data_IF_126215956814
#
_entry.id   IF_126215956814
#
_cell.length_a   1.000
_cell.length_b   1.000
_cell.length_c   1.000
_cell.angle_alpha   90.00
_cell.angle_beta   90.00
_cell.angle_gamma   90.00
#
_symmetry.space_group_name_H-M   'P 1'
#
loop_
_entity.id
_entity.type
_entity.pdbx_description
1 polymer ?
#
# COMPACT_ATOMS: atom_id res chain seq x y z
N UNK A 1 6.05 5.70 14.23
CA UNK A 1 4.12 5.50 14.29
C UNK A 1 4.23 4.28 14.59
N UNK A 2 4.99 3.46 15.30
CA UNK A 2 4.95 2.18 15.99
C UNK A 2 3.42 2.24 17.20
N UNK A 3 3.40 3.10 17.77
CA UNK A 3 2.47 3.37 18.51
C UNK A 3 0.98 3.39 18.21
N UNK A 4 1.27 4.47 17.17
CA UNK A 4 -0.10 4.75 16.17
C UNK A 4 -0.89 3.58 15.97
N UNK A 5 -0.10 2.93 15.04
CA UNK A 5 -0.66 1.68 14.71
C UNK A 5 -1.12 0.70 15.49
N UNK A 6 -0.02 -0.21 16.35
CA UNK A 6 -0.29 -0.48 17.14
C UNK A 6 -1.98 -0.33 17.54
N UNK A 7 -2.15 0.68 17.90
CA UNK A 7 -3.53 1.42 18.77
C UNK A 7 -4.62 1.29 17.53
N UNK A 8 -4.35 1.46 16.34
CA UNK A 8 -5.44 1.11 15.24
C UNK A 8 -5.58 -0.21 14.98
N UNK A 9 -4.46 -0.88 15.16
CA UNK A 9 -4.73 -2.69 14.77
C UNK A 9 -5.58 -3.22 16.23
N UNK A 10 -4.98 -2.85 17.40
CA UNK A 10 -6.06 -3.07 18.69
C UNK A 10 -7.49 -2.98 18.70
N UNK A 11 -7.72 -1.32 18.38
CA UNK A 11 -9.76 -0.98 18.28
C UNK A 11 -10.43 -1.17 17.25
N UNK A 12 -9.44 -1.79 15.77
CA UNK A 12 -10.16 -1.73 14.95
C UNK A 12 -11.74 -2.61 14.51
N UNK A 13 -11.14 -3.69 15.48
CA UNK A 13 -12.09 -5.00 15.78
C UNK A 13 -12.63 -5.13 17.11
N UNK A 14 -12.91 -4.12 17.76
CA UNK A 14 -13.56 -3.77 19.00
C UNK A 14 -14.45 -4.11 19.28
N UNK A 15 -15.10 -4.00 18.45
CA UNK A 15 -16.92 -4.14 18.22
C UNK A 15 -17.32 -5.74 17.90
N UNK A 16 -16.34 -6.90 17.60
CA UNK A 16 -16.80 -8.11 17.31
C UNK A 16 -16.72 -8.69 18.43
N UNK A 17 -16.60 -8.09 19.69
CA UNK A 17 -17.50 -8.63 20.98
C UNK A 17 -18.98 -8.24 21.26
N UNK A 18 -19.64 -7.49 20.42
CA UNK A 18 -21.07 -7.12 20.31
C UNK A 18 -22.02 -8.45 19.95
N UNK A 19 -22.52 -8.41 21.05
CA UNK A 19 -23.75 -9.42 20.96
C UNK A 19 -24.39 -9.78 19.48
N UNK A 20 -24.38 -9.16 18.59
CA UNK A 20 -25.08 -8.93 17.31
C UNK A 20 -23.77 -9.56 15.95
N UNK A 21 -22.32 -9.45 16.76
CA UNK A 21 -21.43 -9.78 15.45
C UNK A 21 -20.93 -11.07 16.02
N UNK A 22 -21.01 -11.68 16.90
CA UNK A 22 -20.71 -12.76 17.70
C UNK A 22 -22.00 -13.87 17.45
N UNK A 23 -23.17 -13.39 17.49
CA UNK A 23 -24.49 -14.49 16.99
C UNK A 23 -23.66 -14.39 15.08
N UNK A 24 -23.66 -13.84 14.72
CA UNK A 24 -23.74 -13.58 13.00
C UNK A 24 -21.63 -14.49 13.25
N UNK A 25 -20.97 -14.67 13.94
CA UNK A 25 -20.05 -15.50 13.42
C UNK A 25 -20.21 -17.01 13.93
N UNK A 26 -21.21 -17.08 15.03
CA UNK A 26 -21.30 -18.64 15.25
C UNK A 26 -22.77 -18.87 14.12
N UNK A 27 -22.87 -19.09 13.77
CA UNK A 27 -24.14 -18.76 12.57
C UNK A 27 -23.35 -19.03 11.09
N UNK A 28 -22.61 -18.29 10.94
CA UNK A 28 -21.48 -18.45 9.96
C UNK A 28 -20.94 -20.25 9.80
N UNK A 29 -20.28 -20.18 11.56
CA UNK A 29 -19.29 -21.14 11.86
C UNK A 29 -20.33 -22.31 11.10
N UNK A 30 -21.59 -22.31 11.72
CA UNK A 30 -22.23 -23.34 11.47
C UNK A 30 -22.59 -23.92 10.21
N UNK A 31 -22.75 -22.81 9.63
CA UNK A 31 -23.07 -23.13 8.05
C UNK A 31 -21.81 -23.58 7.18
N UNK A 32 -21.27 -22.87 7.43
CA UNK A 32 -20.01 -23.97 6.91
C UNK A 32 -19.32 -24.94 7.22
N UNK A 33 -19.78 -25.41 8.06
CA UNK A 33 -19.39 -27.03 8.56
C UNK A 33 -20.55 -27.67 8.14
N UNK A 34 -21.45 -27.31 7.82
CA UNK A 34 -22.76 -27.80 7.37
C UNK A 34 -22.61 -28.13 5.48
N UNK A 35 -21.70 -27.21 4.89
CA UNK A 35 -21.19 -27.14 3.34
C UNK A 35 -22.15 -25.94 3.01
N UNK A 36 -23.16 -24.96 3.20
CA UNK A 36 -23.74 -24.39 3.35
C UNK A 36 -22.80 -22.56 2.88
N UNK A 37 -23.15 -22.36 1.52
CA UNK A 37 -22.65 -20.99 1.11
C UNK A 37 -22.75 -19.70 2.19
N UNK A 38 -22.24 -18.81 2.09
CA UNK A 38 -22.47 -18.38 3.07
C UNK A 38 -23.12 -17.06 2.10
N UNK A 39 -24.18 -16.38 3.35
CA UNK A 39 -24.95 -15.05 2.45
C UNK A 39 -24.26 -14.07 2.43
N UNK A 40 -23.30 -13.49 1.33
CA UNK A 40 -22.82 -12.17 1.48
C UNK A 40 -24.07 -11.17 2.30
N UNK A 41 -23.41 -11.38 3.49
CA UNK A 41 -24.40 -10.00 4.14
C UNK A 41 -23.50 -8.50 4.53
N UNK A 42 -23.81 -7.73 4.05
CA UNK A 42 -23.61 -6.76 4.79
C UNK A 42 -22.99 -6.25 5.68
N UNK A 43 -21.55 -6.60 5.89
CA UNK A 43 -20.50 -6.81 7.18
C UNK A 43 -21.86 -5.84 8.44
N UNK A 44 -21.68 -6.67 10.27
CA UNK A 44 -22.07 -5.80 10.72
C UNK A 44 -21.34 -4.68 11.13
N UNK A 45 -21.70 -3.64 11.25
CA UNK A 45 -20.71 -2.42 11.93
C UNK A 45 -20.59 -2.86 12.94
N UNK A 46 -19.18 -2.93 13.25
CA UNK A 46 -18.56 -3.33 14.18
C UNK A 46 -17.15 -2.43 14.68
N UNK A 47 -16.72 -1.08 13.55
CA UNK A 47 -15.21 -0.18 13.22
C UNK A 47 -15.86 0.57 14.54
N UNK A 48 -17.27 0.93 14.40
CA UNK A 48 -17.59 1.71 15.19
C UNK A 48 -17.49 1.82 16.97
N UNK A 49 -17.16 0.46 17.11
CA UNK A 49 -17.46 0.52 19.06
C UNK A 49 -15.03 0.71 19.22
N UNK A 50 -14.92 0.43 18.75
CA UNK A 50 -13.43 1.06 19.31
C UNK A 50 -12.49 2.59 18.75
N UNK A 51 -13.85 2.86 17.17
CA UNK A 51 -13.53 4.76 17.12
C UNK A 51 -14.41 5.12 18.35
N UNK A 52 -15.79 4.62 18.93
CA UNK A 52 -16.60 5.56 19.78
C UNK A 52 -15.21 5.66 21.02
N UNK A 53 -14.62 4.82 21.48
CA UNK A 53 -13.85 4.63 22.73
C UNK A 53 -12.48 5.71 22.45
N UNK A 54 -12.09 5.46 20.97
CA UNK A 54 -10.79 6.21 21.06
C UNK A 54 -11.47 8.24 20.96
N UNK A 55 -12.36 8.31 20.33
CA UNK A 55 -13.15 9.36 20.27
C UNK A 55 -13.09 9.91 21.52
N UNK A 56 -13.79 8.83 22.44
CA UNK A 56 -14.28 9.70 24.00
C UNK A 56 -13.08 9.96 24.70
N UNK A 57 -11.85 9.05 24.62
CA UNK A 57 -10.83 9.07 25.34
C UNK A 57 -9.80 10.11 25.03
N UNK A 58 -9.89 10.55 23.87
CA UNK A 58 -9.23 12.00 23.17
C UNK A 58 -9.55 13.20 23.76
N UNK A 59 -11.09 13.41 24.28
CA UNK A 59 -11.62 14.46 25.16
C UNK A 59 -10.14 14.97 26.16
N UNK A 60 -9.76 13.88 27.35
CA UNK A 60 -8.70 14.03 27.83
C UNK A 60 -7.53 14.65 27.87
N UNK A 61 -7.62 14.72 26.54
CA UNK A 61 -5.90 15.12 26.31
C UNK A 61 -5.76 16.26 25.30
N UNK A 62 -7.00 17.56 25.58
CA UNK A 62 -6.93 18.39 24.77
C UNK A 62 -7.33 18.83 23.41
N UNK A 63 -6.59 19.74 22.73
CA UNK A 63 -6.96 19.75 20.71
C UNK A 63 -5.98 19.03 20.13
N UNK A 64 -5.03 18.45 20.81
CA UNK A 64 -4.39 17.85 20.05
C UNK A 64 -4.09 16.31 19.73
N UNK A 65 -4.92 16.02 21.32
CA UNK A 65 -5.75 14.48 21.57
C UNK A 65 -6.89 14.53 20.81
N UNK A 66 -7.66 15.21 20.78
CA UNK A 66 -8.41 15.28 19.55
C UNK A 66 -8.51 15.46 18.50
N UNK A 67 -7.77 15.97 17.82
CA UNK A 67 -7.64 15.49 16.27
C UNK A 67 -6.85 14.44 16.01
N UNK A 68 -5.54 13.59 17.31
CA UNK A 68 -5.56 12.37 16.95
C UNK A 68 -6.98 10.82 17.28
N UNK A 69 -7.29 11.50 17.85
CA UNK A 69 -8.63 10.58 18.48
C UNK A 69 -9.21 10.55 17.21
N UNK A 70 -9.86 11.58 16.82
CA UNK A 70 -10.60 11.96 15.13
C UNK A 70 -10.16 11.51 14.47
N UNK A 71 -8.60 11.07 14.10
CA UNK A 71 -8.37 10.42 12.92
C UNK A 71 -8.01 9.35 13.24
N UNK A 72 -7.83 8.87 14.32
CA UNK A 72 -7.62 7.15 14.52
C UNK A 72 -9.20 6.48 14.21
N UNK A 73 -10.17 7.37 15.15
CA UNK A 73 -11.51 7.29 14.95
C UNK A 73 -12.03 7.08 13.25
N UNK A 74 -11.71 7.82 12.46
CA UNK A 74 -12.21 7.61 11.02
C UNK A 74 -11.21 6.72 10.62
N UNK A 75 -9.86 6.11 10.68
CA UNK A 75 -9.74 4.81 10.15
C UNK A 75 -10.63 3.42 10.74
N UNK A 76 -10.30 3.31 12.31
CA UNK A 76 -10.54 2.70 12.86
C UNK A 76 -12.18 2.36 12.14
N UNK A 77 -13.23 3.46 12.85
CA UNK A 77 -14.84 3.20 11.91
C UNK A 77 -14.95 2.75 10.58
N UNK A 78 -14.13 2.86 9.58
CA UNK A 78 -14.50 2.89 8.33
C UNK A 78 -13.65 1.61 7.33
N UNK A 79 -12.51 1.03 8.42
CA UNK A 79 -11.77 0.53 7.71
C UNK A 79 -12.24 -0.97 6.70
N UNK A 80 -13.35 -1.18 6.70
CA UNK A 80 -13.95 -2.04 5.66
C UNK A 80 -14.74 -1.59 4.65
N UNK A 81 -15.11 0.32 4.87
CA UNK A 81 -15.91 0.59 3.52
C UNK A 81 -15.49 1.69 3.03
N UNK A 82 -13.85 2.24 3.22
CA UNK A 82 -13.16 3.09 2.91
C UNK A 82 -13.26 4.29 3.15
N UNK A 83 -12.75 4.93 3.25
CA UNK A 83 -12.45 6.31 4.54
C UNK A 83 -13.64 7.78 3.50
N UNK A 84 -14.37 8.07 4.41
CA UNK A 84 -15.23 9.27 3.79
C UNK A 84 -14.45 10.35 3.83
N UNK A 85 -14.98 11.44 3.05
CA UNK A 85 -14.63 13.03 3.30
C UNK A 85 -15.20 12.96 5.20
N UNK A 86 -14.16 14.54 5.49
CA UNK A 86 -14.57 14.22 6.90
C UNK A 86 -15.62 14.61 7.28
N UNK A 87 -15.86 15.75 6.19
CA UNK A 87 -17.35 16.56 6.02
C UNK A 87 -18.45 16.25 4.73
N UNK A 88 -19.49 15.97 5.19
CA UNK A 88 -20.06 15.68 3.97
C UNK A 88 -20.51 17.29 2.99
N UNK A 89 -21.14 17.06 1.95
CA UNK A 89 -21.89 18.44 1.24
C UNK A 89 -22.33 19.73 2.19
N UNK A 90 -23.15 18.69 3.01
CA UNK A 90 -24.17 19.75 3.97
C UNK A 90 -23.34 20.50 5.01
N UNK A 91 -22.33 19.85 5.55
CA UNK A 91 -21.00 20.12 6.36
C UNK A 91 -21.52 19.18 7.49
N UNK A 92 -22.42 18.23 7.32
CA UNK A 92 -21.76 17.36 8.82
C UNK A 92 -20.95 16.25 8.87
N UNK A 93 -20.59 16.20 9.97
CA UNK A 93 -19.24 14.94 9.96
C UNK A 93 -19.64 13.57 10.13
N UNK A 94 -19.77 12.62 9.19
CA UNK A 94 -19.90 11.25 8.72
C UNK A 94 -20.01 10.41 9.97
N UNK A 95 -18.71 10.60 10.48
CA UNK A 95 -17.99 9.97 11.89
C UNK A 95 -18.75 10.16 12.81
N UNK A 96 -19.09 11.54 12.98
CA UNK A 96 -19.88 12.02 14.35
C UNK A 96 -21.52 11.47 14.11
N UNK A 97 -21.83 11.76 13.26
CA UNK A 97 -23.27 10.89 13.04
C UNK A 97 -23.21 9.11 13.16
N UNK A 98 -22.20 8.82 12.90
CA UNK A 98 -22.20 7.30 13.48
C UNK A 98 -22.32 7.12 15.21
N UNK A 99 -20.86 8.03 15.20
CA UNK A 99 -20.96 7.70 16.77
C UNK A 99 -22.06 8.23 17.44
N UNK A 100 -22.61 8.88 17.22
CA UNK A 100 -24.14 9.50 17.90
C UNK A 100 -24.98 8.77 17.94
N UNK A 101 -25.01 7.37 16.45
CA UNK A 101 -26.40 7.19 16.39
C UNK A 101 -27.36 6.58 17.36
N UNK A 102 -28.47 6.89 17.66
CA UNK A 102 -29.28 6.43 18.22
C UNK A 102 -29.65 4.57 18.48
N UNK A 103 -29.63 4.02 19.32
CA UNK A 103 -29.74 2.24 19.54
C UNK A 103 -27.93 1.39 19.09
N UNK A 104 -27.31 2.10 18.11
CA UNK A 104 -25.79 1.56 17.16
C UNK A 104 -25.33 0.99 18.20
N UNK A 105 -24.96 1.72 19.86
CA UNK A 105 -24.18 1.07 20.69
C UNK A 105 -24.72 1.41 21.78
N UNK A 106 -25.76 0.55 21.85
CA UNK A 106 -26.56 0.17 23.22
C UNK A 106 -26.05 -1.25 24.15
N UNK A 107 -24.88 -1.91 23.49
CA UNK A 107 -24.43 -2.59 24.46
C UNK A 107 -22.85 -2.28 24.59
N UNK A 108 -22.63 -1.64 24.14
CA UNK A 108 -20.79 -1.05 23.70
C UNK A 108 -20.64 -0.99 25.57
N UNK A 109 -21.08 -0.60 26.58
CA UNK A 109 -20.36 -1.03 27.82
C UNK A 109 -19.46 -2.71 28.13
N UNK A 110 -21.03 -3.52 27.93
CA UNK A 110 -20.53 -4.79 27.71
C UNK A 110 -19.58 -5.17 26.93
N UNK A 111 -19.67 -5.02 25.65
CA UNK A 111 -18.20 -5.12 24.49
C UNK A 111 -17.02 -4.61 25.19
N UNK A 112 -17.15 -3.15 25.83
CA UNK A 112 -15.95 -2.30 26.25
C UNK A 112 -15.30 -3.46 27.04
N UNK A 113 -16.00 -3.87 28.57
CA UNK A 113 -15.71 -4.96 29.61
C UNK A 113 -15.33 -5.88 29.01
N UNK A 114 -15.78 -6.97 28.00
CA UNK A 114 -15.08 -8.01 27.03
C UNK A 114 -14.16 -8.03 26.53
N UNK A 115 -13.95 -7.08 26.24
CA UNK A 115 -12.37 -6.32 25.24
C UNK A 115 -11.53 -6.71 26.29
N UNK A 116 -11.40 -5.66 27.16
CA UNK A 116 -10.31 -5.78 28.26
C UNK A 116 -10.36 -6.74 28.58
N UNK A 117 -11.24 -7.23 28.88
CA UNK A 117 -11.26 -9.27 29.78
C UNK A 117 -10.51 -9.99 29.09
N UNK A 118 -11.02 -9.81 27.88
CA UNK A 118 -10.33 -11.29 26.91
C UNK A 118 -8.90 -11.27 26.50
N UNK A 119 -8.48 -9.86 26.10
CA UNK A 119 -6.94 -9.35 25.65
C UNK A 119 -6.26 -9.10 26.54
N UNK A 120 -6.48 -9.49 28.17
CA UNK A 120 -6.04 -9.19 29.23
C UNK A 120 -5.19 -7.91 29.29
N UNK A 121 -5.79 -6.92 28.38
CA UNK A 121 -4.88 -5.69 28.40
C UNK A 121 -5.78 -4.27 29.59
N UNK A 122 -5.08 -3.23 30.18
CA UNK A 122 -6.11 -2.65 30.87
C UNK A 122 -6.02 -1.28 30.08
N UNK A 123 -7.17 0.02 30.44
CA UNK A 123 -7.30 1.02 30.16
C UNK A 123 -6.12 1.75 29.93
N UNK A 124 -5.65 1.66 30.83
CA UNK A 124 -4.06 2.75 31.59
C UNK A 124 -3.12 2.05 30.33
N UNK A 125 -3.04 0.99 30.11
CA UNK A 125 -2.33 0.74 28.55
C UNK A 125 -2.54 1.47 27.53
N UNK A 126 -3.47 0.87 27.30
CA UNK A 126 -4.35 1.83 26.07
C UNK A 126 -4.62 3.34 25.75
N UNK A 127 -4.30 4.20 27.27
CA UNK A 127 -4.27 5.51 27.43
C UNK A 127 -2.94 5.90 27.28
N UNK A 128 -2.08 4.72 27.87
CA UNK A 128 -0.29 5.41 27.39
C UNK A 128 -0.19 5.11 25.27
N UNK A 129 -0.39 4.32 25.18
CA UNK A 129 -0.12 4.06 23.97
C UNK A 129 -0.99 5.11 22.95
N UNK A 130 -1.94 6.02 23.93
CA UNK A 130 -2.73 7.10 23.08
C UNK A 130 -1.49 8.10 23.12
N UNK A 131 -1.36 8.45 24.57
CA UNK A 131 -0.27 9.49 24.48
C UNK A 131 0.72 9.35 23.61
N UNK A 132 1.62 8.59 23.66
CA UNK A 132 2.67 8.04 22.95
C UNK A 132 2.08 7.98 21.45
N UNK A 133 1.36 8.11 21.19
CA UNK A 133 0.91 8.31 19.04
C UNK A 133 0.44 9.61 19.31
N UNK A 134 -0.03 10.43 20.40
CA UNK A 134 -0.27 12.26 20.04
C UNK A 134 1.47 12.53 19.71
N UNK A 135 2.56 12.22 20.50
CA UNK A 135 4.03 12.83 19.96
C UNK A 135 4.34 12.33 18.70
N UNK A 136 4.35 10.93 18.36
CA UNK A 136 4.14 10.39 17.14
C UNK A 136 4.10 11.58 15.66
N UNK A 137 2.41 11.80 16.21
CA UNK A 137 1.57 12.78 14.95
C UNK A 137 2.15 14.55 15.48
N UNK A 138 2.42 14.32 16.47
CA UNK A 138 2.54 15.99 16.27
C UNK A 138 3.91 16.27 16.00
N UNK A 139 5.14 15.05 16.10
CA UNK A 139 6.28 15.16 15.65
C UNK A 139 6.24 15.44 14.00
N UNK A 140 5.50 14.71 13.27
CA UNK A 140 5.57 14.56 12.35
C UNK A 140 4.92 15.61 11.25
N UNK A 141 3.92 16.35 12.01
CA UNK A 141 3.09 17.98 11.60
C UNK A 141 4.05 18.75 11.57
N UNK A 142 5.05 18.42 12.75
CA UNK A 142 6.13 19.58 12.73
C UNK A 142 7.22 19.72 11.49
N UNK A 143 7.74 18.32 11.57
CA UNK A 143 8.45 17.82 10.52
C UNK A 143 8.26 17.93 8.98
N UNK A 144 6.44 17.98 8.70
CA UNK A 144 6.46 18.84 7.49
C UNK A 144 6.16 20.20 7.65
N UNK A 145 6.08 20.75 8.55
CA UNK A 145 6.24 22.30 8.55
C UNK A 145 7.74 23.40 8.88
N UNK A 146 8.42 22.13 9.09
CA UNK A 146 10.09 23.39 9.21
C UNK A 146 10.79 22.94 7.50
N UNK A 147 10.40 22.22 6.65
CA UNK A 147 10.85 22.04 5.58
C UNK A 147 10.25 22.89 4.32
N UNK A 148 10.74 23.94 4.62
CA UNK A 148 10.92 25.28 3.21
C UNK A 148 10.99 26.69 3.96
N UNK A 149 11.68 27.54 3.74
CA UNK A 149 12.04 29.20 3.81
C UNK A 149 11.14 30.09 3.03
N UNK A 150 10.56 29.14 1.98
CA UNK A 150 9.27 29.46 1.42
C UNK A 150 7.59 29.92 1.98
N UNK A 151 7.84 30.61 3.08
CA UNK A 151 6.46 30.28 3.82
C UNK A 151 5.05 31.25 2.97
N UNK A 152 5.24 31.30 1.89
CA UNK A 152 4.08 32.11 0.76
C UNK A 152 3.14 31.50 -0.36
N UNK A 153 3.73 30.18 -0.88
CA UNK A 153 3.25 29.56 -1.47
C UNK A 153 2.15 28.25 -1.70
N UNK A 154 2.85 27.57 -0.15
CA UNK A 154 2.29 26.08 0.01
C UNK A 154 0.84 26.53 1.01
N UNK A 155 -0.16 27.39 0.79
CA UNK A 155 -1.74 27.40 1.23
C UNK A 155 -2.38 25.64 0.89
N UNK A 156 -2.22 25.02 0.01
CA UNK A 156 -2.70 24.02 -0.36
C UNK A 156 -1.65 22.98 0.49
N UNK A 157 -1.03 22.96 0.68
CA UNK A 157 -0.53 21.68 1.42
C UNK A 157 -0.88 21.36 2.66
N UNK A 158 -1.36 22.43 3.52
CA UNK A 158 -1.64 22.01 5.28
C UNK A 158 -2.57 21.78 5.27
N UNK A 159 -3.36 20.85 4.77
CA UNK A 159 -4.30 19.83 4.50
C UNK A 159 -4.04 18.61 3.91
N UNK A 160 -3.04 18.69 2.68
CA UNK A 160 -2.96 17.46 1.95
C UNK A 160 -2.25 16.12 2.72
N UNK A 161 -1.27 16.79 2.86
CA UNK A 161 -0.12 16.00 3.87
C UNK A 161 -0.76 15.21 5.25
N UNK A 162 -1.94 15.93 5.71
CA UNK A 162 -2.35 15.29 6.55
C UNK A 162 -3.19 13.93 5.84
N UNK A 163 -4.04 14.66 5.40
CA UNK A 163 -4.80 13.76 4.73
C UNK A 163 -4.11 12.00 4.07
N UNK A 164 -3.20 12.63 3.67
CA UNK A 164 -1.71 11.44 2.92
C UNK A 164 -1.67 10.45 4.17
N UNK A 165 -1.25 11.29 5.44
CA UNK A 165 -0.77 10.08 6.68
C UNK A 165 -2.04 9.70 6.92
N UNK A 166 -3.41 10.02 7.22
CA UNK A 166 -4.32 9.30 7.54
C UNK A 166 -4.65 8.24 6.59
N UNK A 167 -4.28 8.43 5.11
CA UNK A 167 -4.78 7.55 4.10
C UNK A 167 -3.20 6.42 4.31
N UNK A 168 -2.01 6.47 4.53
CA UNK A 168 -1.01 5.41 5.04
C UNK A 168 -1.50 4.93 5.96
N UNK A 169 -1.75 5.29 7.29
CA UNK A 169 -2.58 4.08 8.61
C UNK A 169 -3.27 3.64 8.21
N UNK A 170 -4.23 4.38 7.16
CA UNK A 170 -5.33 3.33 7.00
C UNK A 170 -5.24 2.15 6.16
N UNK A 171 -4.22 1.91 5.01
CA UNK A 171 -3.71 1.07 4.19
C UNK A 171 -3.02 0.46 4.75
N UNK A 172 -2.24 1.07 5.98
CA UNK A 172 -1.35 -0.05 6.59
C UNK A 172 -2.56 -0.88 7.91
N UNK A 173 -3.46 -0.28 7.99
CA UNK A 173 -4.50 -1.40 9.32
C UNK A 173 -5.00 -2.02 8.37
N UNK A 174 -5.38 -2.19 6.89
CA UNK A 174 -6.34 -2.58 6.21
C UNK A 174 -5.58 -4.14 5.65
N UNK A 175 -3.95 -3.86 5.25
CA UNK A 175 -2.86 -4.61 4.80
C UNK A 175 -2.80 -5.75 6.04
N UNK A 176 -2.34 -5.20 7.34
CA UNK A 176 -2.17 -6.07 8.45
C UNK A 176 -3.55 -6.75 9.09
N UNK A 177 -5.15 -6.06 8.57
CA UNK A 177 -6.10 -7.29 9.12
C UNK A 177 -6.22 -7.72 7.94
N UNK A 178 -5.95 -7.68 6.60
CA UNK A 178 -5.99 -8.88 5.50
C UNK A 178 -4.73 -10.09 5.67
N UNK A 179 -3.91 -9.61 6.04
CA UNK A 179 -2.79 -10.85 6.05
C UNK A 179 -2.95 -11.34 7.36
N UNK A 180 -3.26 -10.97 8.55
CA UNK A 180 -3.42 -11.77 9.62
C UNK A 180 -4.03 -12.98 9.17
N UNK A 181 -5.42 -12.25 8.58
CA UNK A 181 -6.64 -13.24 7.69
C UNK A 181 -6.09 -14.41 7.14
N UNK A 182 -4.84 -13.77 6.58
CA UNK A 182 -4.63 -14.80 5.69
C UNK A 182 -3.79 -15.78 6.21
N UNK A 183 -2.66 -15.76 6.97
CA UNK A 183 -1.71 -15.59 7.78
C UNK A 183 -2.35 -16.92 8.77
N UNK A 184 -3.54 -16.79 9.20
CA UNK A 184 -4.69 -17.59 10.26
C UNK A 184 -4.69 -18.83 9.35
N UNK A 185 -5.59 -18.55 7.58
CA UNK A 185 -6.38 -19.22 6.96
C UNK A 185 -4.58 -20.36 6.30
N UNK A 186 -3.93 -19.73 5.85
CA UNK A 186 -2.87 -21.01 5.03
C UNK A 186 -2.21 -21.19 6.64
N UNK A 187 -2.08 -20.70 7.47
CA UNK A 187 -1.01 -21.62 8.69
C UNK A 187 0.37 -20.90 8.22
N UNK A 188 0.42 -19.93 7.40
CA UNK A 188 2.02 -19.10 7.53
C UNK A 188 2.03 -18.34 8.71
N UNK A 189 3.71 -18.25 8.83
CA UNK A 189 3.58 -17.07 9.85
C UNK A 189 3.95 -15.59 9.29
N UNK A 190 3.70 -14.73 9.64
CA UNK A 190 3.99 -12.86 9.20
C UNK A 190 5.03 -12.85 8.80
N UNK A 191 6.34 -13.62 9.18
CA UNK A 191 7.60 -13.40 8.42
C UNK A 191 7.88 -14.03 7.21
N UNK A 192 6.97 -14.87 6.64
CA UNK A 192 7.30 -15.17 5.74
C UNK A 192 7.11 -14.30 4.52
N UNK A 193 6.36 -12.97 4.55
CA UNK A 193 6.37 -11.66 4.14
C UNK A 193 7.23 -10.77 4.48
N UNK A 194 7.82 -10.44 5.30
CA UNK A 194 8.99 -9.45 5.37
C UNK A 194 10.38 -10.09 5.12
N UNK A 195 10.95 -9.32 3.82
CA UNK A 195 11.46 -9.63 3.08
C UNK A 195 13.25 -9.28 3.98
N UNK A 196 13.77 -9.96 3.84
CA UNK A 196 14.89 -9.11 4.89
C UNK A 196 15.93 -8.29 3.86
N UNK A 197 16.32 -7.23 3.96
CA UNK A 197 16.87 -5.95 2.92
C UNK A 197 18.07 -6.96 2.08
N UNK A 198 19.02 -7.43 2.95
CA UNK A 198 19.56 -8.42 2.17
C UNK A 198 19.36 -9.38 1.28
N UNK A 199 17.99 -9.76 0.83
CA UNK A 199 17.51 -10.64 -0.13
C UNK A 199 17.34 -9.31 -0.91
N UNK A 200 16.60 -8.68 -0.53
CA UNK A 200 16.29 -8.03 -1.87
C UNK A 200 18.02 -7.49 -2.69
N UNK A 201 18.91 -6.93 -1.72
CA UNK A 201 19.94 -6.83 -2.45
C UNK A 201 20.65 -7.80 -3.04
N UNK A 202 20.01 -9.06 -2.78
CA UNK A 202 20.60 -10.06 -3.59
C UNK A 202 20.04 -9.80 -5.10
N UNK A 203 18.79 -10.15 -4.81
CA UNK A 203 18.11 -9.48 -6.30
C UNK A 203 18.21 -8.43 -6.91
N UNK A 204 18.65 -7.26 -6.80
CA UNK A 204 18.63 -6.10 -7.09
C UNK A 204 20.65 -6.60 -8.17
N UNK A 205 21.22 -7.77 -7.10
CA UNK A 205 22.06 -7.59 -7.79
C UNK A 205 22.85 -8.63 -8.82
N UNK A 206 21.38 -9.44 -9.05
CA UNK A 206 21.47 -10.74 -9.86
C UNK A 206 20.12 -9.88 -11.14
N UNK A 207 19.76 -9.25 -11.02
CA UNK A 207 18.81 -7.98 -11.96
C UNK A 207 20.01 -7.32 -13.07
N UNK A 208 21.04 -6.85 -12.13
CA UNK A 208 21.69 -6.16 -12.73
C UNK A 208 22.74 -7.01 -13.77
N UNK A 209 23.38 -7.43 -13.19
CA UNK A 209 24.13 -8.71 -13.56
C UNK A 209 23.20 -9.42 -14.92
N UNK A 210 22.18 -9.92 -14.99
CA UNK A 210 21.50 -10.32 -16.47
C UNK A 210 21.71 -9.19 -17.31
N UNK A 211 21.23 -8.15 -16.88
CA UNK A 211 20.64 -6.61 -17.69
C UNK A 211 22.33 -6.36 -18.22
N UNK A 212 23.57 -6.29 -17.18
CA UNK A 212 24.42 -5.91 -18.16
C UNK A 212 25.04 -6.96 -19.17
N UNK A 213 24.84 -8.51 -18.94
CA UNK A 213 25.48 -9.40 -19.53
C UNK A 213 23.82 -9.21 -21.32
N UNK A 214 22.77 -8.63 -20.99
CA UNK A 214 22.21 -8.74 -22.00
C UNK A 214 22.19 -7.77 -23.24
N UNK A 215 22.66 -6.41 -22.11
CA UNK A 215 23.22 -5.37 -23.39
C UNK A 215 24.70 -5.38 -23.90
N UNK A 216 25.44 -6.46 -23.37
CA UNK A 216 26.67 -6.52 -23.79
C UNK A 216 26.53 -7.68 -25.44
N UNK A 217 25.19 -8.27 -25.23
CA UNK A 217 24.99 -9.11 -26.28
C UNK A 217 24.13 -8.20 -27.78
N UNK A 218 23.37 -7.22 -26.76
CA UNK A 218 22.79 -6.46 -27.91
C UNK A 218 24.40 -5.60 -28.28
N UNK A 219 25.17 -5.31 -27.76
CA UNK A 219 26.53 -4.45 -28.59
C UNK A 219 26.92 -5.20 -29.40
N UNK A 220 27.51 -6.56 -28.93
CA UNK A 220 27.97 -7.58 -30.50
C UNK A 220 26.94 -7.87 -31.43
N UNK A 221 25.73 -7.55 -31.25
CA UNK A 221 25.27 -7.86 -32.55
C UNK A 221 24.80 -6.84 -32.96
N UNK A 222 24.80 -5.60 -32.76
CA UNK A 222 25.48 -4.10 -33.17
C UNK A 222 26.48 -3.83 -33.90
N UNK A 223 27.95 -4.55 -33.32
CA UNK A 223 29.09 -4.13 -34.28
C UNK A 223 29.07 -5.08 -35.43
N UNK A 224 28.39 -6.23 -35.41
CA UNK A 224 28.25 -7.71 -36.33
C UNK A 224 27.25 -7.31 -37.62
N UNK A 225 26.62 -6.07 -37.27
CA UNK A 225 25.49 -5.33 -38.58
C UNK A 225 26.18 -4.80 -39.46
N UNK A 226 26.20 -4.76 -41.29
CA UNK A 226 26.56 -4.61 -41.95
C UNK A 226 26.33 -3.18 -42.26
N UNK A 227 24.71 -2.62 -41.70
CA UNK A 227 24.00 -1.40 -41.86
C UNK A 227 24.82 -0.62 -41.03
N UNK A 228 25.31 0.36 -41.54
CA UNK A 228 25.84 1.52 -40.93
C UNK A 228 25.00 2.35 -40.34
N UNK A 229 24.14 2.85 -40.57
CA UNK A 229 23.00 3.72 -40.24
C UNK A 229 22.30 2.79 -39.12
N UNK A 230 22.14 1.84 -39.01
CA UNK A 230 21.94 1.03 -37.69
C UNK A 230 23.00 0.97 -36.57
N UNK A 231 23.86 1.34 -37.27
CA UNK A 231 25.18 0.98 -36.35
C UNK A 231 25.26 2.13 -35.67
N UNK A 232 25.49 3.41 -36.08
CA UNK A 232 25.65 4.79 -35.63
C UNK A 232 23.95 5.22 -34.55
N UNK A 233 22.68 4.53 -35.18
CA UNK A 233 21.97 4.84 -33.92
C UNK A 233 21.83 3.91 -32.95
N UNK A 234 22.65 2.37 -33.26
CA UNK A 234 22.84 1.46 -31.41
C UNK A 234 24.04 2.22 -30.99
N UNK A 235 24.80 3.05 -31.73
CA UNK A 235 26.22 3.31 -30.98
C UNK A 235 25.61 5.25 -30.14
N UNK A 236 24.89 5.69 -30.18
CA UNK A 236 23.74 6.60 -30.21
C UNK A 236 22.93 6.10 -28.50
N UNK A 237 22.05 5.15 -28.73
CA UNK A 237 21.90 4.42 -27.71
C UNK A 237 22.68 3.69 -26.64
N UNK A 238 23.48 3.14 -26.71
CA UNK A 238 24.65 2.85 -25.95
C UNK A 238 24.81 3.78 -24.95
N UNK A 239 25.58 5.27 -25.75
CA UNK A 239 25.71 6.28 -25.29
C UNK A 239 24.45 7.10 -24.13
N UNK A 240 23.43 6.99 -24.67
CA UNK A 240 21.87 7.48 -23.89
C UNK A 240 22.10 6.18 -22.61
N UNK A 241 22.19 4.90 -22.86
CA UNK A 241 22.25 4.08 -21.68
C UNK A 241 23.49 4.20 -20.50
N UNK A 242 24.47 4.28 -21.39
CA UNK A 242 26.21 4.96 -20.33
C UNK A 242 25.59 5.68 -19.22
N UNK A 243 24.95 7.16 -19.93
CA UNK A 243 24.47 8.43 -18.92
C UNK A 243 23.67 7.97 -17.65
N UNK A 244 22.33 6.82 -18.40
CA UNK A 244 21.43 6.65 -17.46
C UNK A 244 22.07 6.15 -16.54
N UNK A 245 22.63 4.73 -16.45
CA UNK A 245 23.69 4.20 -15.84
C UNK A 245 24.70 4.80 -14.66
N UNK A 246 25.63 6.22 -15.32
CA UNK A 246 26.36 6.98 -14.51
C UNK A 246 25.24 7.77 -13.77
N UNK A 247 24.09 8.34 -14.28
CA UNK A 247 22.98 9.16 -13.20
C UNK A 247 22.59 8.43 -12.14
N UNK A 248 22.42 7.02 -12.23
CA UNK A 248 21.91 5.63 -11.07
C UNK A 248 22.99 5.87 -10.32
N UNK A 249 24.02 6.29 -10.21
CA UNK A 249 24.59 6.83 -9.06
C UNK A 249 24.57 7.58 -8.22
N UNK A 250 23.94 8.85 -8.42
CA UNK A 250 23.62 10.34 -7.96
C UNK A 250 23.10 9.85 -7.03
N UNK A 251 23.01 11.29 -6.06
CA UNK A 251 21.81 10.82 -5.13
C UNK A 251 20.10 10.56 -5.20
N UNK A 252 19.65 9.95 -4.28
CA UNK A 252 18.15 10.28 -5.17
C UNK A 252 17.31 11.60 -4.86
N UNK A 253 16.75 11.23 -5.84
CA UNK A 253 15.78 13.05 -6.57
C UNK A 253 15.09 12.67 -7.66
N UNK A 254 14.97 14.48 -7.88
CA UNK A 254 13.99 14.07 -9.41
C UNK A 254 14.91 14.27 -10.65
N UNK A 255 14.69 13.25 -11.36
CA UNK A 255 15.60 13.36 -12.83
C UNK A 255 14.80 13.24 -14.11
N UNK A 256 15.08 14.36 -15.09
CA UNK A 256 14.52 14.06 -16.35
C UNK A 256 15.49 13.47 -17.75
N UNK A 257 14.85 13.05 -18.35
CA UNK A 257 15.05 12.19 -19.23
C UNK A 257 14.79 12.08 -20.44
N UNK A 258 15.22 13.52 -21.37
CA UNK A 258 14.70 13.69 -22.55
C UNK A 258 15.79 12.93 -23.75
N UNK A 259 14.80 11.86 -24.49
CA UNK A 259 15.48 11.09 -25.58
C UNK A 259 14.03 11.23 -26.61
N UNK A 260 14.64 11.12 -27.49
CA UNK A 260 13.91 10.96 -28.79
C UNK A 260 12.93 9.36 -29.01
N UNK A 261 11.66 9.36 -29.65
CA UNK A 261 11.01 7.78 -29.81
C UNK A 261 12.13 7.10 -30.49
N UNK A 262 12.22 5.77 -29.84
CA UNK A 262 13.10 4.77 -30.65
C UNK A 262 14.45 4.98 -30.02
N UNK A 263 14.56 5.99 -29.34
CA UNK A 263 16.19 5.97 -28.59
C UNK A 263 16.36 5.19 -27.35
N UNK A 264 15.33 4.63 -26.86
CA UNK A 264 16.01 3.18 -25.79
C UNK A 264 15.43 3.42 -24.85
N UNK A 265 14.48 4.83 -24.60
CA UNK A 265 14.31 4.95 -23.13
C UNK A 265 13.99 4.05 -22.10
N UNK A 266 13.08 3.24 -22.45
CA UNK A 266 12.65 1.85 -21.10
C UNK A 266 13.94 0.92 -21.14
N UNK A 267 14.86 0.64 -21.96
CA UNK A 267 16.06 0.33 -21.43
C UNK A 267 17.06 0.87 -20.85
N UNK A 268 17.06 2.21 -20.95
CA UNK A 268 18.08 3.22 -20.11
C UNK A 268 17.48 3.50 -19.19
N UNK A 269 16.22 3.95 -18.81
CA UNK A 269 15.49 3.99 -17.70
C UNK A 269 15.48 2.89 -16.27
N UNK A 270 15.31 1.50 -17.36
CA UNK A 270 15.59 0.33 -16.30
C UNK A 270 17.22 0.11 -15.53
N UNK A 271 18.17 0.38 -16.90
CA UNK A 271 19.32 0.49 -16.34
C UNK A 271 19.89 1.38 -15.64
N UNK A 272 19.45 2.90 -15.43
CA UNK A 272 19.17 3.93 -13.83
C UNK A 272 18.66 2.98 -12.83
N UNK A 273 17.51 2.44 -13.26
CA UNK A 273 16.71 1.82 -11.70
C UNK A 273 17.14 0.62 -10.90
N UNK A 274 18.11 -0.16 -11.69
CA UNK A 274 18.79 -1.17 -11.43
C UNK A 274 19.84 -0.59 -10.33
N UNK A 275 20.80 -0.03 -11.22
CA UNK A 275 21.96 0.96 -10.54
C UNK A 275 21.84 1.69 -9.23
N UNK A 276 20.46 2.71 -9.55
CA UNK A 276 19.69 3.62 -8.25
C UNK A 276 19.47 2.62 -7.03
N UNK A 277 18.82 1.73 -7.43
CA UNK A 277 17.93 0.59 -5.95
C UNK A 277 19.26 -0.15 -5.84
N UNK A 278 20.17 -1.09 -6.35
CA UNK A 278 21.39 -1.46 -5.73
C UNK A 278 22.06 -0.29 -4.88
N UNK A 279 22.34 0.42 -5.11
CA UNK A 279 23.09 2.03 -4.55
C UNK A 279 22.80 2.30 -3.29
N UNK A 280 21.41 2.68 -3.25
CA UNK A 280 20.50 3.48 -2.17
C UNK A 280 19.30 2.14 -1.54
N UNK A 281 19.80 1.23 -1.38
CA UNK A 281 18.91 0.11 -1.56
C UNK A 281 17.26 0.30 -0.76
N UNK A 282 17.04 0.84 -2.34
CA UNK A 282 15.54 0.81 -2.66
C UNK A 282 15.11 -0.55 -2.62
N UNK A 283 13.60 -0.75 -2.17
CA UNK A 283 12.96 -1.96 -2.48
C UNK A 283 12.08 -2.39 -3.26
N UNK A 284 11.59 -1.19 -4.19
CA UNK A 284 10.71 -1.42 -5.45
C UNK A 284 11.26 -0.21 -6.56
N UNK A 285 11.05 -0.73 -8.18
CA UNK A 285 11.13 0.62 -8.96
C UNK A 285 9.04 -0.14 -9.72
N UNK A 286 8.82 1.10 -9.94
CA UNK A 286 7.75 1.52 -10.27
C UNK A 286 7.55 1.99 -11.48
N UNK A 287 6.90 1.67 -12.55
CA UNK A 287 7.41 2.30 -13.84
C UNK A 287 5.56 2.91 -14.16
N UNK A 288 4.96 4.07 -13.94
CA UNK A 288 3.66 4.50 -14.69
C UNK A 288 3.84 4.92 -15.95
N UNK A 289 3.17 4.08 -16.63
CA UNK A 289 3.39 4.27 -18.34
C UNK A 289 1.53 4.45 -18.55
N UNK A 290 1.22 5.51 -19.72
CA UNK A 290 -0.31 6.02 -20.31
C UNK A 290 -1.28 5.04 -20.92
N UNK A 291 -0.44 4.02 -21.12
CA UNK A 291 -1.40 3.21 -22.37
C UNK A 291 -0.75 1.73 -21.85
N UNK A 292 -1.54 0.87 -21.61
CA UNK A 292 -1.82 -0.92 -21.67
C UNK A 292 -0.90 -1.56 -22.54
N UNK A 293 -1.20 -1.33 -23.52
CA UNK A 293 0.16 -1.77 -24.93
C UNK A 293 1.60 -1.61 -24.29
N UNK A 294 1.39 -0.62 -24.42
CA UNK A 294 2.97 0.01 -23.74
C UNK A 294 3.67 -0.72 -22.64
N UNK A 295 2.99 -1.13 -21.77
CA UNK A 295 3.01 -1.57 -20.27
C UNK A 295 3.42 -3.20 -20.67
N UNK A 296 2.70 -3.96 -21.35
CA UNK A 296 2.80 -5.21 -21.87
C UNK A 296 4.06 -5.39 -22.58
N UNK A 297 4.07 -4.45 -23.66
CA UNK A 297 5.35 -4.58 -24.40
C UNK A 297 6.71 -4.47 -23.79
N UNK A 298 6.78 -3.53 -22.73
CA UNK A 298 7.94 -2.69 -22.20
C UNK A 298 8.13 -4.70 -20.87
N UNK A 299 6.89 -4.22 -20.37
CA UNK A 299 7.02 -5.66 -19.45
C UNK A 299 8.01 -6.81 -19.88
N UNK A 300 6.86 -7.35 -21.09
CA UNK A 300 7.87 -8.49 -21.76
C UNK A 300 8.82 -8.44 -22.26
N UNK A 301 9.38 -7.36 -22.64
CA UNK A 301 10.96 -7.30 -22.90
C UNK A 301 11.43 -7.47 -21.69
N UNK A 302 11.14 -6.65 -20.56
CA UNK A 302 12.19 -7.09 -19.40
C UNK A 302 12.03 -8.09 -18.48
N UNK A 303 10.97 -8.93 -18.60
CA UNK A 303 10.83 -10.74 -18.26
C UNK A 303 11.98 -11.28 -19.43
N UNK A 304 11.93 -11.26 -20.69
CA UNK A 304 12.64 -11.54 -21.50
C UNK A 304 14.47 -10.88 -21.19
N UNK A 305 14.75 -10.19 -20.57
CA UNK A 305 15.82 -9.74 -19.74
C UNK A 305 16.63 -10.19 -18.26
N UNK A 306 15.75 -10.19 -17.73
CA UNK A 306 15.99 -10.79 -16.24
C UNK A 306 15.89 -12.19 -16.01
N UNK A 307 14.76 -12.87 -17.28
CA UNK A 307 14.38 -14.09 -16.95
C UNK A 307 12.95 -14.74 -16.72
N UNK A 308 11.98 -14.92 -17.14
CA UNK A 308 10.47 -15.35 -17.03
C UNK A 308 10.15 -15.60 -15.25
N UNK A 309 10.84 -15.88 -14.73
CA UNK A 309 10.58 -16.03 -13.49
C UNK A 309 10.83 -14.64 -12.47
N UNK A 310 10.97 -13.45 -13.01
CA UNK A 310 11.26 -12.30 -12.37
C UNK A 310 10.38 -11.82 -12.24
N UNK A 311 10.34 -11.15 -10.21
CA UNK A 311 9.67 -10.65 -9.56
C UNK A 311 8.96 -9.31 -10.22
N UNK A 312 8.39 -9.30 -11.40
CA UNK A 312 7.76 -8.16 -11.98
C UNK A 312 6.46 -8.29 -12.06
N UNK A 313 5.79 -7.49 -11.32
CA UNK A 313 4.09 -7.54 -11.95
C UNK A 313 3.45 -6.69 -12.66
N UNK A 314 2.42 -6.85 -13.22
CA UNK A 314 1.99 -5.76 -14.30
C UNK A 314 -0.12 -5.62 -13.78
N UNK A 315 0.02 -4.50 -13.43
CA UNK A 315 -0.98 -3.86 -12.46
C UNK A 315 -1.93 -3.13 -13.17
N UNK A 316 -3.05 -3.55 -14.11
CA UNK A 316 -3.70 -2.78 -14.84
C UNK A 316 -5.08 -2.85 -15.25
N UNK A 317 -5.89 -1.77 -15.98
CA UNK A 317 -7.42 -2.51 -16.11
C UNK A 317 -7.63 -3.39 -16.97
N UNK A 318 -6.96 -3.85 -17.89
CA UNK A 318 -6.42 -5.14 -18.61
C UNK A 318 -6.31 -6.32 -18.34
N UNK A 319 -5.62 -6.69 -17.07
CA UNK A 319 -5.30 -7.86 -17.10
C UNK A 319 -6.63 -7.85 -16.40
N UNK A 320 -6.94 -9.50 -16.99
CA UNK A 320 -8.83 -9.45 -17.21
C UNK A 320 -9.15 -10.12 -15.84
N UNK A 321 -10.18 -10.41 -15.19
CA UNK A 321 -10.50 -11.20 -14.43
C UNK A 321 -11.11 -12.61 -15.15
N UNK A 322 -10.71 -13.03 -15.95
CA UNK A 322 -10.14 -14.43 -17.02
C UNK A 322 -8.82 -15.07 -16.86
N UNK A 323 -7.69 -14.09 -16.59
CA UNK A 323 -6.35 -14.66 -16.47
C UNK A 323 -6.45 -14.89 -14.78
N UNK A 324 -7.23 -14.23 -13.80
CA UNK A 324 -7.40 -14.68 -12.53
C UNK A 324 -8.48 -16.05 -12.48
N UNK A 325 -9.38 -16.57 -13.62
CA UNK A 325 -10.00 -17.39 -13.31
C UNK A 325 -9.44 -19.20 -13.67
N UNK A 326 -8.34 -18.98 -14.65
CA UNK A 326 -7.02 -19.98 -14.58
C UNK A 326 -6.76 -20.51 -13.71
N UNK A 327 -6.34 -19.26 -12.45
CA UNK A 327 -5.88 -19.61 -11.23
C UNK A 327 -6.86 -20.31 -10.00
N UNK A 328 -8.49 -19.58 -10.56
CA UNK A 328 -9.17 -20.42 -9.43
C UNK A 328 -9.39 -21.80 -9.37
N UNK A 329 -8.58 -22.54 -10.20
CA UNK A 329 -8.67 -24.12 -10.56
C UNK A 329 -7.67 -24.53 -9.55
N UNK A 330 -6.63 -23.37 -8.92
CA UNK A 330 -5.92 -24.20 -7.89
C UNK A 330 -5.68 -23.74 -6.68
N UNK A 331 -6.34 -22.89 -6.26
CA UNK A 331 -6.85 -21.86 -4.85
C UNK A 331 -5.89 -21.00 -4.54
N UNK A 332 -5.47 -20.85 -5.43
CA UNK A 332 -4.39 -19.76 -5.79
C UNK A 332 -4.77 -18.40 -5.78
N UNK A 333 -5.89 -18.15 -5.99
CA UNK A 333 -6.59 -16.67 -6.50
C UNK A 333 -6.20 -16.04 -5.16
N UNK A 334 -6.53 -16.14 -4.04
CA UNK A 334 -6.46 -15.09 -2.73
C UNK A 334 -5.23 -15.05 -2.46
N UNK A 335 -3.99 -15.14 -2.96
CA UNK A 335 -2.37 -15.31 -2.70
C UNK A 335 -2.60 -14.07 -4.13
N UNK A 336 -2.82 -14.55 -5.55
CA UNK A 336 -2.65 -12.94 -6.42
C UNK A 336 -3.37 -11.86 -5.69
N UNK A 337 -4.57 -11.91 -5.61
CA UNK A 337 -5.48 -10.74 -5.04
C UNK A 337 -4.38 -10.16 -3.90
N UNK A 338 -4.09 -10.80 -3.24
CA UNK A 338 -2.87 -10.38 -1.75
C UNK A 338 -2.03 -9.25 -2.69
N UNK A 339 -0.91 -10.39 -3.13
CA UNK A 339 0.11 -9.90 -3.66
C UNK A 339 -0.10 -8.79 -4.67
N UNK A 340 -0.97 -8.58 -5.08
CA UNK A 340 -1.39 -7.58 -6.62
C UNK A 340 -1.97 -6.30 -5.37
N UNK A 341 -2.44 -6.64 -4.41
CA UNK A 341 -2.69 -5.18 -3.75
C UNK A 341 -2.03 -4.79 -2.65
N UNK A 342 -0.78 -5.36 -2.36
CA UNK A 342 0.14 -4.80 -1.64
C UNK A 342 1.62 -4.24 -2.36
N UNK A 343 1.51 -4.70 -3.79
CA UNK A 343 2.57 -4.40 -4.89
C UNK A 343 3.47 -5.19 -3.95
N UNK A 344 3.54 -6.16 -3.61
CA UNK A 344 5.08 -6.99 -2.97
C UNK A 344 6.06 -7.04 -4.34
N UNK A 345 6.00 -7.08 -5.23
CA UNK A 345 6.61 -7.11 -6.21
C UNK A 345 7.94 -6.06 -6.51
N UNK A 346 8.71 -6.11 -6.58
CA UNK A 346 9.89 -5.89 -6.91
C UNK A 346 10.15 -4.56 -7.99
N UNK A 347 9.51 -5.21 -9.22
CA UNK A 347 9.30 -4.37 -10.21
C UNK A 347 7.77 -4.08 -10.83
N UNK A 348 7.29 -3.14 -10.56
CA UNK A 348 5.90 -2.74 -10.57
C UNK A 348 5.22 -2.47 -11.83
N UNK A 349 4.94 -2.77 -12.98
CA UNK A 349 4.26 -1.99 -14.07
C UNK A 349 2.80 -1.39 -13.86
N UNK A 350 2.18 -0.02 -13.73
CA UNK A 350 1.21 0.27 -13.83
C UNK A 350 0.95 1.41 -14.38
N UNK A 351 -0.42 1.53 -14.73
CA UNK A 351 -1.08 2.91 -15.94
C UNK A 351 -0.99 3.80 -13.99
N UNK A 352 -1.23 5.05 -15.13
CA UNK A 352 -1.03 6.32 -14.29
C UNK A 352 -2.33 6.38 -13.36
N UNK A 353 -3.88 5.93 -13.81
CA UNK A 353 -5.01 5.55 -13.23
C UNK A 353 -4.63 4.92 -11.99
N UNK A 354 -3.80 3.87 -11.91
CA UNK A 354 -4.17 2.68 -11.48
C UNK A 354 -3.10 3.19 -10.11
N UNK A 355 -1.91 3.78 -10.39
CA UNK A 355 -0.94 4.82 -9.56
C UNK A 355 -1.06 6.13 -9.02
N UNK A 356 -2.68 6.90 -9.40
CA UNK A 356 -3.12 7.80 -8.55
C UNK A 356 -4.12 6.75 -8.40
N UNK A 357 -4.73 6.52 -8.35
CA UNK A 357 -5.90 5.44 -7.14
C UNK A 357 -5.12 4.90 -5.83
N UNK A 358 -3.75 4.65 -5.71
CA UNK A 358 -2.95 4.63 -4.44
C UNK A 358 -3.17 5.87 -4.04
N UNK A 359 -3.57 7.19 -4.39
CA UNK A 359 -3.85 8.45 -3.27
C UNK A 359 -5.18 9.08 -3.43
N UNK A 360 -5.72 8.65 -4.18
CA UNK A 360 -7.40 8.92 -4.30
C UNK A 360 -8.77 8.33 -4.73
N UNK A 361 -7.94 7.10 -5.20
CA UNK A 361 -9.06 5.85 -5.13
C UNK A 361 -10.35 5.38 -3.81
N UNK A 362 -11.12 5.22 -3.80
CA UNK A 362 -11.93 5.24 -2.97
C UNK A 362 -12.42 3.61 -2.58
N UNK A 363 -12.44 3.34 -1.16
CA UNK A 363 -13.06 1.79 -0.94
C UNK A 363 -11.62 1.44 -0.43
N UNK A 364 -11.64 0.14 -0.58
CA UNK A 364 -10.33 -0.67 -0.03
C UNK A 364 -9.56 -1.38 -0.53
N UNK A 365 -9.43 -1.07 -1.98
CA UNK A 365 -9.19 -1.90 -3.00
C UNK A 365 -7.79 -1.23 -3.66
N UNK A 366 -7.91 -0.26 -3.63
CA UNK A 366 -6.46 0.21 -4.54
C UNK A 366 -6.03 0.94 -3.42
N UNK A 367 -6.30 0.69 -2.07
CA UNK A 367 -5.19 1.40 -0.64
C UNK A 367 -4.04 0.76 -0.27
#
# INVERSE_FOLDING_TARGET
MENTLSLAGLLHDFGKYSIKFQRFIHEEWRRAKEGIESKRQSGIDHGVYGAKYIYDLSGKYGPNGRIVGELLANVICYHHGGLPDAEDFNGDSPLLMRLQGENRLADYEQVKVTFFKDLQITEQEIEQLFKESIEEIKLLILKSSTGSEEKNKRKNDANFMPNLFIKLIYSMLIDADRLSSMCYETGEDFTSYEKAQDEIQMTWKAYKQKFEEYLSGLQKKSEALEDTGKKRVNAIRQRISDECFEAGRKESGIYTLTVPTGGGKTLSSMRYALEHSERTNKERIIFVLPYTTIIEQNAKVIREVLGGNCDLLEHHSNVTEDDKRMLDSLGEERDCRLLTERWENRIVFTTMVQFLNTFYGKGTRDM
#
